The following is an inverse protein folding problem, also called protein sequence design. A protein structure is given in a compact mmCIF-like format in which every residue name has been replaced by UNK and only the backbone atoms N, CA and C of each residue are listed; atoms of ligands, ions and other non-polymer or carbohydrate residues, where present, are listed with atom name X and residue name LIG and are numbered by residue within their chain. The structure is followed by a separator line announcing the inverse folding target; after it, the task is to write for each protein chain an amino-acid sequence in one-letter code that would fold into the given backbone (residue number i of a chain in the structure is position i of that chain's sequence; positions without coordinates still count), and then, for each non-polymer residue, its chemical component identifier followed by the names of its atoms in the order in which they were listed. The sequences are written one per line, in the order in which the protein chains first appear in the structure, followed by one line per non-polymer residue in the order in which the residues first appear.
data_IF_469992081068
#
_entry.id   IF_469992081068
#
_cell.length_a   1.000
_cell.length_b   1.000
_cell.length_c   1.000
_cell.angle_alpha   90.00
_cell.angle_beta   90.00
_cell.angle_gamma   90.00
#
_symmetry.space_group_name_H-M   'P 1'
#
loop_
_entity.id
_entity.type
_entity.pdbx_description
1 polymer ?
#
# COMPACT_ATOMS: atom_id res chain seq x y z
N UNK A 1 -12.79 -1.73 -7.03
CA UNK A 1 -11.77 -0.43 -7.74
C UNK A 1 -10.43 -1.21 -7.90
N UNK A 2 -9.96 -1.08 -8.65
CA UNK A 2 -8.74 -2.23 -8.82
C UNK A 2 -7.49 -1.32 -8.23
N UNK A 3 -7.01 -1.19 -7.58
CA UNK A 3 -6.04 -0.56 -6.72
C UNK A 3 -4.54 -0.42 -7.27
N UNK A 4 -4.55 -0.73 -8.29
CA UNK A 4 -3.03 -1.40 -9.27
C UNK A 4 -2.51 -0.04 -10.06
N UNK A 5 -1.32 -0.33 -9.55
CA UNK A 5 -0.09 0.75 -9.99
C UNK A 5 0.33 0.69 -11.54
N UNK A 6 0.60 1.30 -12.12
CA UNK A 6 0.97 1.39 -13.37
C UNK A 6 2.56 1.84 -13.37
N UNK A 7 3.18 2.59 -12.23
CA UNK A 7 4.51 3.05 -12.41
C UNK A 7 4.81 3.20 -11.05
N UNK A 8 6.22 3.77 -10.69
CA UNK A 8 6.85 4.14 -9.16
C UNK A 8 6.22 5.19 -9.12
N UNK A 9 5.83 5.27 -7.50
CA UNK A 9 5.31 6.24 -6.69
C UNK A 9 6.83 6.45 -5.58
N UNK A 10 6.79 7.86 -5.47
CA UNK A 10 7.68 8.13 -3.95
C UNK A 10 9.20 9.52 -4.55
N UNK A 11 9.97 8.83 -4.46
CA UNK A 11 11.79 9.68 -4.41
C UNK A 11 11.66 10.07 -6.09
N UNK A 12 11.72 11.14 -6.28
CA UNK A 12 12.25 11.62 -7.46
C UNK A 12 13.82 11.41 -8.08
N UNK A 13 14.71 11.42 -6.60
CA UNK A 13 16.02 11.11 -6.92
C UNK A 13 15.73 9.43 -6.99
N UNK A 14 15.39 8.48 -6.61
CA UNK A 14 15.46 7.11 -6.77
C UNK A 14 14.76 6.70 -8.31
N UNK A 15 14.37 7.81 -8.99
CA UNK A 15 13.85 7.27 -10.46
C UNK A 15 12.02 7.17 -10.22
N UNK A 16 11.56 7.50 -9.11
CA UNK A 16 9.73 7.56 -9.16
C UNK A 16 9.24 8.24 -10.33
N UNK A 17 8.44 7.44 -10.83
CA UNK A 17 7.69 8.12 -12.00
C UNK A 17 6.43 8.64 -11.42
N UNK A 18 5.99 8.58 -10.91
CA UNK A 18 4.83 9.61 -9.81
C UNK A 18 4.11 10.41 -10.60
N UNK A 19 3.64 9.21 -11.74
CA UNK A 19 2.00 9.70 -12.38
C UNK A 19 1.06 9.80 -11.60
N UNK A 20 -0.05 10.86 -11.69
CA UNK A 20 -0.56 11.21 -11.03
C UNK A 20 -1.85 9.95 -10.26
N UNK A 21 -2.29 9.36 -11.01
CA UNK A 21 -3.33 8.76 -10.53
C UNK A 21 -2.82 7.23 -9.57
N UNK A 22 -0.97 6.61 -9.76
CA UNK A 22 -0.53 5.71 -8.91
C UNK A 22 -0.74 7.04 -7.65
N UNK A 23 -0.13 8.53 -7.50
CA UNK A 23 0.30 8.89 -6.30
C UNK A 23 -0.90 9.17 -5.55
N UNK A 24 -2.03 9.26 -6.22
CA UNK A 24 -3.35 9.49 -5.72
C UNK A 24 -3.49 7.95 -5.13
N UNK A 25 -3.48 6.76 -5.77
CA UNK A 25 -3.84 5.49 -5.10
C UNK A 25 -3.11 5.41 -3.79
N UNK A 26 -1.60 5.28 -3.93
CA UNK A 26 -0.58 5.61 -2.81
C UNK A 26 -0.93 6.46 -1.65
N UNK A 27 -1.75 7.43 -1.69
CA UNK A 27 -2.00 8.87 -0.78
C UNK A 27 -3.24 8.02 0.26
N UNK A 28 -3.74 7.72 -0.68
CA UNK A 28 -5.29 6.98 0.04
C UNK A 28 -4.95 5.98 0.71
N UNK A 29 -4.02 4.96 0.43
CA UNK A 29 -3.67 4.03 1.09
C UNK A 29 -2.81 3.99 2.33
N UNK A 30 -2.04 4.96 1.96
CA UNK A 30 -1.22 5.43 3.13
C UNK A 30 -2.16 6.41 4.42
N UNK A 31 -3.44 7.36 4.03
CA UNK A 31 -3.95 7.68 4.72
C UNK A 31 -4.96 6.62 5.46
N UNK A 32 -5.42 5.99 4.32
CA UNK A 32 -6.16 4.72 5.19
C UNK A 32 -5.20 3.58 6.18
N UNK A 33 -4.02 3.37 6.22
CA UNK A 33 -2.87 2.64 6.76
C UNK A 33 -2.70 3.62 8.31
N UNK A 34 -2.56 4.96 8.06
CA UNK A 34 -2.32 5.71 8.79
C UNK A 34 -3.69 5.68 10.19
N UNK A 35 -4.59 5.64 9.81
CA UNK A 35 -5.97 5.55 10.55
C UNK A 35 -6.41 3.48 10.91
N UNK A 36 -6.13 3.03 10.30
CA UNK A 36 -5.97 1.74 10.57
C UNK A 36 -5.08 1.02 12.07
N UNK A 37 -4.08 1.97 11.77
CA UNK A 37 -3.32 1.45 12.53
C UNK A 37 -2.51 2.37 13.57
N UNK A 38 -3.51 3.32 13.46
CA UNK A 38 -3.28 4.98 14.62
C UNK A 38 -1.67 5.35 14.63
N UNK A 39 -1.32 5.56 13.35
CA UNK A 39 0.39 5.31 12.83
C UNK A 39 -0.20 7.17 11.98
N UNK A 40 0.13 7.87 12.45
CA UNK A 40 0.01 9.50 12.18
C UNK A 40 1.47 9.90 11.58
N UNK A 41 2.42 8.99 11.13
CA UNK A 41 3.94 8.77 10.21
C UNK A 41 3.37 8.93 9.11
N UNK A 42 1.99 7.74 8.86
CA UNK A 42 1.95 7.27 7.50
C UNK A 42 1.00 7.88 7.23
N UNK A 43 0.16 9.20 7.90
CA UNK A 43 -0.23 10.03 7.01
C UNK A 43 0.17 11.35 6.14
N UNK A 44 0.11 11.18 4.61
CA UNK A 44 0.75 11.91 3.66
C UNK A 44 0.07 13.21 3.75
N UNK A 45 -0.78 13.68 4.68
CA UNK A 45 -1.41 15.09 4.81
C UNK A 45 -2.20 15.49 3.79
N UNK A 46 -2.85 14.52 3.02
CA UNK A 46 -3.64 14.29 1.82
C UNK A 46 -3.42 14.07 0.64
N UNK A 47 -4.56 14.01 0.01
CA UNK A 47 -4.61 13.31 -1.35
C UNK A 47 -4.84 14.12 -2.62
N UNK A 48 -3.56 14.71 -2.86
CA UNK A 48 -3.12 16.29 -4.07
C UNK A 48 -2.63 15.38 -5.66
N UNK A 49 -2.33 13.76 -5.57
CA UNK A 49 -1.97 13.46 -6.53
C UNK A 49 -0.72 13.81 -7.11
N UNK A 50 0.36 14.76 -6.04
CA UNK A 50 1.70 15.15 -6.43
C UNK A 50 2.38 14.53 -5.51
N UNK A 51 3.44 14.25 -5.75
CA UNK A 51 5.32 14.34 -5.08
C UNK A 51 6.32 15.16 -5.64
N UNK A 52 6.08 16.24 -4.31
CA UNK A 52 6.82 17.27 -4.74
C UNK A 52 8.49 17.17 -4.78
N UNK A 53 9.13 18.10 -6.13
CA UNK A 53 10.38 17.60 -6.35
C UNK A 53 11.75 18.54 -5.15
N UNK A 54 12.64 17.37 -5.22
CA UNK A 54 14.09 18.12 -4.22
C UNK A 54 14.34 19.68 -4.88
N UNK A 55 14.41 20.69 -4.11
CA UNK A 55 14.75 20.56 -2.60
C UNK A 55 13.68 20.86 -1.78
N UNK A 56 12.49 20.85 -2.13
CA UNK A 56 10.57 20.53 -1.29
C UNK A 56 11.03 18.81 -0.91
N UNK A 57 10.67 18.95 0.21
CA UNK A 57 9.50 17.90 0.79
C UNK A 57 8.57 17.54 0.63
N UNK A 58 8.91 16.01 0.45
CA UNK A 58 6.90 15.46 0.43
C UNK A 58 6.47 14.78 1.11
N UNK A 59 5.75 15.27 1.64
CA UNK A 59 5.02 14.40 3.47
C UNK A 59 4.66 12.90 2.65
N UNK A 60 3.91 13.04 1.50
CA UNK A 60 4.18 11.42 0.71
C UNK A 60 5.26 10.24 0.92
N UNK A 61 6.74 11.29 0.43
CA UNK A 61 7.42 10.57 0.62
C UNK A 61 8.04 10.35 1.78
N UNK A 62 7.77 11.07 2.64
CA UNK A 62 7.82 10.73 4.43
C UNK A 62 7.21 9.58 4.64
N UNK A 63 5.65 9.92 4.81
CA UNK A 63 4.92 8.61 4.83
C UNK A 63 5.22 7.54 4.30
N UNK A 64 5.94 7.24 3.32
CA UNK A 64 6.18 5.46 2.13
C UNK A 64 7.62 5.08 2.98
N UNK A 65 8.63 6.20 3.72
CA UNK A 65 9.22 5.43 4.35
C UNK A 65 9.30 5.68 5.61
N UNK A 66 8.42 5.85 6.08
CA UNK A 66 7.49 5.63 7.45
C UNK A 66 7.32 4.25 7.51
N UNK A 67 6.62 4.07 6.46
CA UNK A 67 5.43 2.46 6.44
C UNK A 67 6.77 1.59 5.73
N UNK A 68 7.96 2.00 4.96
CA UNK A 68 8.75 0.93 4.69
C UNK A 68 9.89 0.59 6.17
N UNK A 69 9.63 1.64 6.60
CA UNK A 69 10.40 1.33 7.93
C UNK A 69 9.91 0.12 8.86
N UNK A 70 8.24 0.38 8.81
CA UNK A 70 7.62 -0.65 9.93
C UNK A 70 7.78 -1.75 9.62
N UNK A 71 7.27 -2.13 7.90
CA UNK A 71 6.64 -2.90 7.53
C UNK A 71 7.47 -4.02 6.32
N UNK A 72 8.81 -3.31 5.88
CA UNK A 72 9.48 -3.39 4.91
C UNK A 72 11.18 -3.82 5.76
N UNK A 73 11.85 -4.52 4.62
CA UNK A 73 13.58 -5.01 5.28
C UNK A 73 13.99 -3.77 4.54
N UNK A 74 13.66 -2.61 3.57
CA UNK A 74 14.46 -1.43 2.82
C UNK A 74 13.88 0.05 2.69
N UNK A 75 14.06 0.96 3.14
CA UNK A 75 13.80 1.95 3.10
C UNK A 75 14.31 2.47 2.12
N UNK A 76 13.93 2.86 0.44
CA UNK A 76 14.10 3.38 -0.48
C UNK A 76 13.29 4.38 -1.01
N UNK A 77 12.30 4.85 -0.18
CA UNK A 77 11.30 6.18 -0.43
C UNK A 77 10.31 6.01 -2.00
N UNK A 78 10.20 4.37 -2.20
CA UNK A 78 9.56 4.00 -3.77
C UNK A 78 8.76 3.02 -3.20
N UNK A 79 7.10 3.05 -3.67
CA UNK A 79 6.32 2.35 -3.96
C UNK A 79 6.55 1.57 -5.18
N UNK A 80 6.74 0.60 -5.46
CA UNK A 80 6.72 -0.12 -7.08
C UNK A 80 5.58 -0.84 -7.31
N UNK A 81 5.00 -1.23 -8.26
CA UNK A 81 3.95 -2.27 -8.72
C UNK A 81 4.51 -3.50 -8.08
N UNK A 82 3.43 -4.33 -7.89
CA UNK A 82 3.70 -5.62 -7.14
C UNK A 82 5.30 -5.56 -6.24
N UNK A 83 5.87 -4.84 -5.39
CA UNK A 83 6.63 -5.29 -4.50
C UNK A 83 6.14 -5.35 -3.62
N UNK A 84 6.96 -5.80 -2.48
CA UNK A 84 6.55 -6.28 -1.04
C UNK A 84 6.30 -4.55 -0.40
N UNK A 85 7.05 -3.57 -0.73
CA UNK A 85 5.68 -2.62 -0.04
C UNK A 85 4.90 -2.35 -0.64
N UNK A 86 4.22 -2.87 -1.54
CA UNK A 86 2.50 -2.29 -2.26
C UNK A 86 1.88 -3.51 -1.86
N UNK A 87 1.98 -4.68 -1.43
CA UNK A 87 1.43 -5.54 -0.88
C UNK A 87 1.43 -5.64 0.65
N UNK A 88 2.40 -5.16 1.37
CA UNK A 88 2.56 -4.99 2.79
C UNK A 88 1.18 -3.39 3.42
N UNK A 89 0.99 -2.48 1.85
CA UNK A 89 0.51 -1.34 2.19
C UNK A 89 -0.83 -1.78 2.23
N UNK A 90 -1.54 -2.76 0.47
CA UNK A 90 -3.02 -3.38 0.90
C UNK A 90 -3.12 -3.99 1.94
N UNK A 91 -2.27 -5.38 2.49
CA UNK A 91 -2.49 -5.56 3.81
C UNK A 91 -3.03 -4.78 4.67
N UNK A 92 -2.19 -3.78 5.40
CA UNK A 92 -2.14 -2.67 6.41
C UNK A 92 -3.65 -1.93 6.59
N UNK A 93 -4.20 -1.94 5.11
CA UNK A 93 -5.63 -1.31 5.03
C UNK A 93 -6.74 -2.48 5.09
N UNK A 94 -6.40 -3.76 5.14
CA UNK A 94 -7.03 -4.44 4.99
C UNK A 94 -7.60 -4.52 3.42
N UNK A 95 -7.31 -4.15 2.00
CA UNK A 95 -7.47 -4.25 1.20
C UNK A 95 -6.71 -5.62 0.98
N UNK A 96 -7.26 -6.60 0.39
CA UNK A 96 -7.34 -7.51 -0.06
C UNK A 96 -6.80 -7.29 -1.82
N UNK A 97 -5.45 -7.52 -2.55
CA UNK A 97 -5.19 -7.62 -3.50
C UNK A 97 -6.06 -8.27 -4.41
N UNK A 98 -6.40 -8.04 -5.17
CA UNK A 98 -7.44 -8.64 -6.17
C UNK A 98 -6.79 -10.21 -7.16
N UNK A 99 -6.69 -10.79 -5.94
CA UNK A 99 -6.53 -11.99 -6.14
C UNK A 99 -8.05 -12.46 -7.16
N UNK A 100 -7.37 -13.05 -8.51
CA UNK A 100 -8.37 -13.23 -9.27
C UNK A 100 -8.97 -14.86 -8.25
N UNK A 101 -9.84 -14.35 -7.91
CA UNK A 101 -10.76 -15.58 -7.16
C UNK A 101 -11.60 -16.51 -7.96
N UNK A 102 -10.63 -17.35 -8.16
CA UNK A 102 -10.71 -18.68 -9.06
C UNK A 102 -12.04 -19.33 -7.94
N UNK A 103 -13.41 -19.05 -8.61
CA UNK A 103 -14.77 -19.63 -7.38
C UNK A 103 -14.48 -21.09 -7.23
N UNK A 104 -14.04 -21.99 -6.33
CA UNK A 104 -13.99 -23.18 -6.11
C UNK A 104 -13.56 -23.36 -4.94
N UNK A 105 -14.08 -23.37 -3.81
CA UNK A 105 -14.98 -24.39 -3.12
C UNK A 105 -14.16 -24.95 -1.49
N UNK A 106 -14.59 -25.11 -0.41
CA UNK A 106 -15.57 -24.62 0.48
C UNK A 106 -14.41 -24.92 1.42
N UNK A 107 -15.13 -24.31 2.82
CA UNK A 107 -14.97 -24.81 3.98
C UNK A 107 -15.23 -25.91 4.60
N UNK A 108 -14.13 -26.79 4.83
CA UNK A 108 -14.12 -28.07 5.79
C UNK A 108 -13.87 -27.59 7.31
N UNK A 109 -14.67 -27.43 8.07
CA UNK A 109 -14.67 -27.19 9.41
C UNK A 109 -16.19 -27.44 9.70
N UNK A 110 -16.98 -29.04 9.88
CA UNK A 110 -17.18 -29.48 10.69
C UNK A 110 -17.19 -30.78 11.21
N UNK A 111 -16.54 -30.85 12.63
CA UNK A 111 -16.43 -32.05 13.35
C UNK A 111 -17.64 -32.57 14.07
N UNK A 112 -18.00 -33.54 13.72
CA UNK A 112 -18.40 -34.72 14.62
C UNK A 112 -19.62 -35.43 14.58
N UNK A 113 -19.38 -36.63 14.76
CA UNK A 113 -20.93 -38.11 14.88
C UNK A 113 -21.31 -38.16 13.72
N UNK A 114 -21.77 -39.14 13.08
CA UNK A 114 -22.72 -40.60 13.53
C UNK A 114 -22.24 -42.17 13.25
N UNK A 115 -21.83 -43.27 14.43
CA UNK A 115 -22.14 -44.18 14.23
C UNK A 115 -23.02 -44.58 13.60
N UNK A 116 -22.98 -45.66 12.34
CA UNK A 116 -23.77 -47.12 12.44
C UNK A 116 -22.83 -47.91 11.12
#
# INVERSE_FOLDING_TARGET
MSSQLFASVGRWERGARNLQPDVEVVQRLLEAAAQALQAPELDPKGVDGKIARPPATSNTVTAIEAFQSRFTSSVDGLIMPDSQAWHALLDAVGEKPAIPETPNQPDVSNTGEFSF
#
